data_IF_753088332302
#
_entry.id   IF_753088332302
#
_cell.length_a   1.000
_cell.length_b   1.000
_cell.length_c   1.000
_cell.angle_alpha   90.00
_cell.angle_beta   90.00
_cell.angle_gamma   90.00
#
_symmetry.space_group_name_H-M   'P 1'
#
loop_
_entity.id
_entity.type
_entity.pdbx_description
1 polymer ?
#
# COMPACT_ATOMS: atom_id res chain seq x y z
N UNK A 1 10.20 7.23 5.50
CA UNK A 1 11.40 7.13 4.33
C UNK A 1 12.85 7.50 4.86
N UNK A 2 13.90 6.72 4.63
CA UNK A 2 15.22 7.11 5.19
C UNK A 2 15.66 7.30 3.67
N UNK A 3 16.84 8.30 3.76
CA UNK A 3 17.35 9.10 2.91
C UNK A 3 18.96 9.02 3.17
N UNK A 4 19.20 8.46 2.07
CA UNK A 4 21.44 8.80 1.81
C UNK A 4 21.30 10.26 1.17
N UNK A 5 21.72 11.14 1.60
CA UNK A 5 21.73 12.86 0.95
C UNK A 5 23.04 12.49 0.01
N UNK A 6 24.46 12.21 0.44
CA UNK A 6 25.31 11.86 -0.34
C UNK A 6 25.48 11.32 -2.07
N UNK A 7 24.34 10.05 -1.52
CA UNK A 7 24.05 8.66 -2.93
C UNK A 7 22.94 9.69 -3.52
N UNK A 8 21.85 10.59 -2.75
CA UNK A 8 20.89 11.09 -3.86
C UNK A 8 21.63 12.22 -4.44
N UNK A 9 22.60 12.94 -3.70
CA UNK A 9 22.87 14.12 -4.84
C UNK A 9 23.71 13.19 -6.02
N UNK A 10 23.94 12.49 -6.03
CA UNK A 10 24.55 11.85 -7.28
C UNK A 10 23.39 11.15 -8.31
N UNK A 11 22.46 11.07 -7.55
CA UNK A 11 20.98 10.60 -8.74
C UNK A 11 20.24 11.87 -9.37
N UNK A 12 20.80 13.02 -8.75
CA UNK A 12 19.67 14.16 -9.39
C UNK A 12 20.59 15.67 -9.56
N UNK A 13 19.88 16.14 -10.87
CA UNK A 13 20.35 17.33 -11.23
C UNK A 13 20.82 18.73 -9.94
N UNK A 14 22.01 18.90 -10.29
CA UNK A 14 22.03 20.22 -9.15
C UNK A 14 21.83 21.43 -9.98
N UNK A 15 21.00 21.66 -11.32
CA UNK A 15 20.53 22.69 -11.51
C UNK A 15 18.95 23.05 -11.69
N UNK A 16 18.66 22.13 -10.87
CA UNK A 16 16.62 22.18 -10.74
C UNK A 16 16.34 22.03 -9.77
N UNK A 17 15.67 22.74 -9.09
CA UNK A 17 14.70 23.05 -7.39
C UNK A 17 14.19 21.75 -7.41
N UNK A 18 15.00 21.04 -6.12
CA UNK A 18 14.21 19.75 -5.43
C UNK A 18 13.29 20.00 -4.00
N UNK A 19 12.20 19.49 -3.88
CA UNK A 19 11.35 19.03 -2.93
C UNK A 19 11.46 17.77 -2.39
N UNK A 20 12.13 17.58 -1.11
CA UNK A 20 12.00 16.23 -0.57
C UNK A 20 11.60 16.21 0.63
N UNK A 21 10.78 15.38 0.66
CA UNK A 21 9.72 15.08 2.04
C UNK A 21 10.28 13.54 2.62
N UNK A 22 11.01 14.03 4.08
CA UNK A 22 11.63 12.90 4.65
C UNK A 22 10.62 12.57 5.79
N UNK A 23 11.41 11.17 6.54
CA UNK A 23 10.74 11.48 7.56
C UNK A 23 11.67 12.34 9.04
N UNK A 24 11.42 12.38 9.73
CA UNK A 24 12.01 13.97 10.62
C UNK A 24 12.39 13.21 11.84
N UNK A 25 13.27 13.46 12.75
CA UNK A 25 13.28 13.02 14.39
C UNK A 25 13.30 14.37 15.38
N UNK A 26 12.04 14.30 15.93
CA UNK A 26 11.35 15.40 16.70
C UNK A 26 12.44 16.26 17.77
N UNK A 27 13.24 15.30 18.05
CA UNK A 27 14.50 15.74 18.62
C UNK A 27 15.67 16.56 18.20
N UNK A 28 15.67 16.68 17.06
CA UNK A 28 17.16 17.23 16.46
C UNK A 28 16.45 17.90 15.27
N UNK A 29 15.08 17.77 14.66
CA UNK A 29 14.97 18.42 13.38
C UNK A 29 13.01 19.23 14.00
N UNK A 30 12.47 20.04 13.34
CA UNK A 30 11.48 20.91 13.37
C UNK A 30 10.39 20.29 12.41
N UNK A 31 9.48 20.45 12.72
CA UNK A 31 8.05 20.36 11.79
C UNK A 31 8.17 21.68 10.94
N UNK A 32 7.80 21.47 9.29
CA UNK A 32 7.88 22.70 8.43
C UNK A 32 8.95 22.68 7.24
N UNK A 33 9.19 23.83 6.69
CA UNK A 33 9.73 23.31 5.28
C UNK A 33 11.12 24.66 5.65
N UNK A 34 12.38 23.59 5.43
CA UNK A 34 13.77 24.24 5.60
C UNK A 34 14.32 24.19 4.47
N UNK A 35 15.50 25.43 3.95
CA UNK A 35 16.27 24.95 2.95
C UNK A 35 17.46 23.95 3.34
N UNK A 36 17.90 23.52 2.72
CA UNK A 36 19.55 22.97 2.94
C UNK A 36 20.70 24.12 2.10
N UNK A 37 21.36 24.73 3.20
CA UNK A 37 22.51 25.77 2.66
C UNK A 37 22.95 25.22 1.71
N UNK A 38 23.21 26.03 0.93
CA UNK A 38 24.11 26.03 -0.27
C UNK A 38 23.67 25.21 -1.55
N UNK A 39 22.65 24.66 -1.09
CA UNK A 39 21.89 23.73 -2.38
C UNK A 39 20.58 24.36 -3.04
N UNK A 40 20.09 23.70 -3.56
CA UNK A 40 19.10 24.00 -4.62
C UNK A 40 17.66 23.14 -3.89
N UNK A 41 17.78 22.25 -2.57
CA UNK A 41 17.00 21.42 -2.03
C UNK A 41 15.88 22.32 -1.18
N UNK A 42 14.75 22.39 -1.25
CA UNK A 42 13.76 22.44 -0.24
C UNK A 42 13.11 21.12 0.52
N UNK A 43 13.71 21.33 1.82
CA UNK A 43 13.07 19.83 2.81
C UNK A 43 11.80 20.17 3.21
N UNK A 44 11.13 19.05 3.28
CA UNK A 44 9.53 19.10 3.88
C UNK A 44 9.63 18.06 4.99
N UNK A 45 8.94 18.35 6.04
CA UNK A 45 8.89 17.63 7.57
C UNK A 45 7.59 17.73 7.71
N UNK A 46 6.82 17.24 6.97
CA UNK A 46 5.30 16.96 7.20
C UNK A 46 5.01 16.65 8.51
N UNK A 47 3.82 16.99 8.99
CA UNK A 47 2.86 16.53 10.17
C UNK A 47 3.09 15.23 10.66
N UNK A 48 3.52 14.81 12.16
CA UNK A 48 3.29 13.89 12.34
C UNK A 48 1.97 13.50 13.49
N UNK A 49 1.42 12.08 13.39
CA UNK A 49 0.69 11.97 14.58
C UNK A 49 0.72 12.50 15.97
N UNK A 50 -0.12 13.21 16.21
CA UNK A 50 -0.76 13.55 17.71
C UNK A 50 0.12 12.46 19.13
N UNK A 51 -0.16 11.54 18.76
CA UNK A 51 0.75 10.75 19.55
C UNK A 51 2.24 10.67 19.64
N UNK A 52 2.89 11.09 18.50
CA UNK A 52 4.09 11.24 18.35
C UNK A 52 4.81 10.37 17.48
N UNK A 53 4.04 9.01 17.87
CA UNK A 53 3.90 7.78 17.12
C UNK A 53 3.70 8.04 15.61
N UNK A 54 4.60 7.48 14.55
CA UNK A 54 4.67 7.52 12.90
C UNK A 54 5.71 7.86 12.24
N UNK A 55 5.30 7.24 11.11
CA UNK A 55 6.73 7.57 10.40
C UNK A 55 5.95 8.49 8.35
N UNK A 56 7.29 9.19 8.05
CA UNK A 56 6.79 9.86 6.66
C UNK A 56 6.98 8.55 5.83
N UNK A 57 6.20 7.51 5.56
CA UNK A 57 6.82 6.28 4.59
C UNK A 57 5.97 6.53 3.29
N UNK A 58 5.42 7.32 3.05
CA UNK A 58 4.94 7.54 1.36
C UNK A 58 6.10 8.10 0.46
N UNK A 59 6.14 7.78 -0.57
CA UNK A 59 7.02 7.39 -1.62
C UNK A 59 6.66 8.11 -3.08
N UNK A 60 6.44 9.11 -3.19
CA UNK A 60 5.78 9.72 -3.96
C UNK A 60 7.08 10.85 -5.07
N UNK A 61 7.17 10.81 -6.45
CA UNK A 61 8.25 11.28 -7.27
C UNK A 61 7.18 12.03 -8.15
N UNK A 62 6.89 13.43 -8.14
CA UNK A 62 6.21 14.17 -9.24
C UNK A 62 7.47 15.03 -9.76
N UNK A 63 7.74 14.26 -11.31
CA UNK A 63 8.50 14.94 -12.28
C UNK A 63 7.94 15.98 -13.58
N UNK A 64 8.21 16.85 -13.27
CA UNK A 64 8.03 18.01 -14.40
C UNK A 64 8.87 18.34 -15.76
N UNK A 65 8.12 17.45 -16.73
CA UNK A 65 9.03 18.52 -17.55
C UNK A 65 8.57 18.96 -19.05
N UNK A 66 8.71 19.60 -19.34
CA UNK A 66 8.40 20.83 -20.51
C UNK A 66 6.70 20.44 -21.21
N UNK A 67 6.18 19.25 -21.44
CA UNK A 67 5.08 18.90 -21.95
C UNK A 67 4.36 17.86 -21.38
N UNK A 68 4.83 17.35 -20.36
CA UNK A 68 4.30 16.21 -19.61
C UNK A 68 4.66 16.11 -18.27
N UNK A 69 4.13 15.74 -16.82
CA UNK A 69 4.70 15.32 -15.71
C UNK A 69 4.59 14.03 -15.67
N UNK A 70 5.74 13.37 -14.81
CA UNK A 70 5.93 12.17 -14.51
C UNK A 70 5.17 12.18 -12.89
N UNK A 71 4.15 11.07 -12.42
CA UNK A 71 3.46 10.53 -11.20
C UNK A 71 4.51 9.19 -11.26
N UNK A 72 5.50 9.22 -10.30
CA UNK A 72 6.39 7.96 -9.82
C UNK A 72 5.74 7.50 -8.25
N UNK A 73 5.09 6.16 -8.21
CA UNK A 73 4.89 5.87 -6.74
C UNK A 73 5.30 4.52 -6.59
N UNK A 74 6.44 4.16 -5.35
CA UNK A 74 7.19 3.35 -5.10
C UNK A 74 7.21 2.60 -3.60
N UNK A 75 7.37 1.52 -3.79
CA UNK A 75 8.11 0.87 -1.99
C UNK A 75 9.77 1.43 -1.83
N UNK A 76 10.26 1.87 -2.66
CA UNK A 76 11.81 1.88 -1.86
C UNK A 76 12.01 3.42 -1.69
N UNK A 77 12.87 3.47 0.00
CA UNK A 77 13.51 4.22 0.26
C UNK A 77 14.31 5.13 -0.58
N UNK A 78 15.43 6.35 -0.59
CA UNK A 78 15.94 6.94 -1.46
C UNK A 78 17.45 6.44 -0.87
N UNK A 79 17.97 5.35 -0.90
CA UNK A 79 18.99 4.86 -0.37
C UNK A 79 19.39 3.51 -0.91
N UNK A 80 20.64 3.63 -1.35
CA UNK A 80 21.57 3.25 -2.32
C UNK A 80 20.73 1.12 -2.45
N UNK A 81 20.60 1.05 -1.29
CA UNK A 81 20.40 -0.65 -0.68
C UNK A 81 18.98 -1.12 -1.60
N UNK A 82 17.73 0.24 -0.97
CA UNK A 82 16.55 -0.42 -1.92
C UNK A 82 16.48 -0.12 -3.59
N UNK A 83 17.63 0.44 -3.82
CA UNK A 83 17.58 0.39 -5.22
C UNK A 83 18.76 -0.72 -5.93
N UNK A 84 19.88 -1.59 -5.22
CA UNK A 84 20.58 -2.07 -6.05
C UNK A 84 20.78 -3.19 -5.17
N UNK A 85 20.14 -3.90 -4.05
CA UNK A 85 19.92 -4.92 -3.73
C UNK A 85 18.55 -5.37 -2.90
N UNK A 86 17.33 -5.19 -3.11
CA UNK A 86 16.03 -5.27 -2.88
C UNK A 86 14.86 -4.86 -4.19
N UNK A 87 14.58 -6.39 -4.37
CA UNK A 87 13.40 -5.97 -4.96
C UNK A 87 11.95 -4.97 -4.36
N UNK A 88 11.83 -3.51 -5.45
CA UNK A 88 10.92 -2.71 -5.30
C UNK A 88 9.57 -3.54 -6.47
N UNK A 89 8.85 -2.22 -6.10
CA UNK A 89 7.45 -2.23 -6.97
C UNK A 89 7.85 -0.46 -7.58
N UNK A 90 7.82 -0.64 -8.30
CA UNK A 90 7.26 1.36 -9.29
C UNK A 90 6.10 1.63 -9.97
N UNK A 91 5.13 2.17 -9.41
CA UNK A 91 4.05 2.78 -10.54
C UNK A 91 4.90 3.99 -11.21
N UNK A 92 4.35 4.15 -12.73
CA UNK A 92 5.30 5.12 -13.69
C UNK A 92 3.97 5.20 -13.99
N UNK A 93 3.78 6.79 -14.03
CA UNK A 93 2.67 7.03 -15.30
C UNK A 93 2.59 8.63 -15.41
N UNK A 94 2.95 9.14 -16.98
CA UNK A 94 3.12 10.04 -17.63
C UNK A 94 1.70 10.63 -17.93
N UNK A 95 1.60 12.09 -17.28
CA UNK A 95 0.27 12.94 -17.82
C UNK A 95 0.51 14.40 -18.57
N UNK A 96 0.04 13.80 -19.71
CA UNK A 96 0.03 15.45 -21.30
C UNK A 96 -0.19 16.67 -20.03
N UNK A 97 0.35 18.15 -20.84
CA UNK A 97 -0.11 19.00 -20.67
C UNK A 97 -1.70 18.95 -21.11
N UNK A 98 -2.08 19.93 -19.97
CA UNK A 98 -3.96 20.14 -20.66
C UNK A 98 -3.69 20.83 -21.46
N UNK A 99 -5.13 20.69 -22.24
CA UNK A 99 -5.45 22.13 -23.08
C UNK A 99 -5.79 23.02 -22.47
N UNK A 100 -5.60 23.99 -22.22
CA UNK A 100 -6.14 25.42 -21.08
C UNK A 100 -7.35 26.36 -21.77
N UNK A 101 -8.33 25.58 -23.19
CA UNK A 101 -8.67 26.43 -23.67
C UNK A 101 -10.08 25.51 -23.05
N UNK A 102 -9.56 24.34 -22.77
CA UNK A 102 -11.13 24.01 -21.75
C UNK A 102 -10.70 23.85 -20.27
N UNK A 103 -12.09 24.37 -19.93
CA UNK A 103 -12.57 25.17 -18.25
C UNK A 103 -11.86 23.49 -17.66
N UNK A 104 -11.78 23.47 -16.34
CA UNK A 104 -11.11 22.22 -15.10
C UNK A 104 -12.34 22.60 -13.97
N UNK A 105 -13.37 21.95 -13.90
CA UNK A 105 -14.36 22.06 -13.10
C UNK A 105 -14.04 21.48 -12.05
N UNK A 106 -13.01 21.67 -11.22
CA UNK A 106 -11.58 21.13 -9.92
C UNK A 106 -10.94 19.84 -10.45
N UNK A 107 -10.03 19.66 -9.79
CA UNK A 107 -8.84 18.56 -10.04
C UNK A 107 -9.51 17.38 -10.10
N UNK A 108 -9.59 16.49 -11.62
CA UNK A 108 -9.69 15.13 -11.06
C UNK A 108 -9.07 14.09 -9.80
N UNK A 109 -9.59 13.32 -9.73
CA UNK A 109 -9.67 12.36 -8.29
C UNK A 109 -8.25 12.32 -7.60
N UNK A 110 -7.53 11.69 -9.34
CA UNK A 110 -6.63 11.31 -8.74
C UNK A 110 -4.93 12.67 -8.36
N UNK A 111 -5.04 13.83 -8.61
CA UNK A 111 -4.88 14.37 -8.51
C UNK A 111 -5.44 15.52 -8.06
N UNK A 112 -6.52 15.60 -7.65
CA UNK A 112 -7.17 16.21 -6.15
C UNK A 112 -6.36 15.34 -4.90
N UNK A 113 -6.35 13.92 -5.09
CA UNK A 113 -5.30 13.03 -3.56
C UNK A 113 -4.27 13.71 -3.55
N UNK A 114 -3.39 13.90 -4.64
CA UNK A 114 -2.08 14.50 -4.41
C UNK A 114 -2.14 15.91 -4.24
N UNK A 115 -2.53 16.46 -4.32
CA UNK A 115 -3.22 18.08 -3.89
C UNK A 115 -2.95 17.98 -2.58
N UNK A 116 -4.42 17.28 -1.77
CA UNK A 116 -4.64 16.90 -0.16
C UNK A 116 -3.31 16.56 0.27
N UNK A 117 -2.17 15.98 0.07
CA UNK A 117 -1.35 15.32 0.53
C UNK A 117 -0.61 15.99 0.59
N UNK A 118 -0.08 17.00 -0.77
CA UNK A 118 0.82 18.23 -0.62
C UNK A 118 0.59 19.09 0.04
N UNK A 119 -1.09 19.45 0.14
CA UNK A 119 -1.50 20.73 1.40
C UNK A 119 -1.41 20.49 2.76
N UNK A 120 -1.20 19.09 2.84
CA UNK A 120 -1.36 18.63 4.33
C UNK A 120 0.20 18.41 4.59
N UNK A 121 0.91 18.23 4.05
CA UNK A 121 2.62 18.38 4.33
C UNK A 121 2.86 19.99 4.04
N UNK A 122 2.31 21.09 4.33
CA UNK A 122 2.50 22.29 4.20
C UNK A 122 3.02 22.81 3.17
N UNK A 123 2.85 22.09 1.59
CA UNK A 123 3.23 22.70 0.52
C UNK A 123 2.01 23.84 0.10
N UNK A 124 2.35 25.09 0.10
CA UNK A 124 1.55 26.13 -1.36
C UNK A 124 2.31 25.80 -2.07
N UNK A 125 2.69 27.69 -2.60
CA UNK A 125 2.53 27.59 -4.66
C UNK A 125 3.71 26.78 -5.29
N UNK A 126 4.43 26.04 -4.20
CA UNK A 126 5.89 25.15 -4.48
C UNK A 126 5.89 24.09 -5.82
N UNK A 127 4.64 23.53 -5.89
CA UNK A 127 4.38 22.74 -6.31
C UNK A 127 2.74 22.35 -6.94
N UNK A 128 1.73 22.84 -6.13
CA UNK A 128 0.55 22.43 -6.02
C UNK A 128 -0.26 23.44 -7.08
N UNK A 129 0.49 24.18 -7.61
CA UNK A 129 0.12 25.76 -8.78
C UNK A 129 0.29 24.53 -10.72
N UNK A 130 1.18 23.48 -10.41
CA UNK A 130 1.36 23.10 -11.15
C UNK A 130 0.39 22.31 -11.87
N UNK A 131 -0.01 21.24 -10.67
CA UNK A 131 -0.90 20.05 -10.92
C UNK A 131 -2.12 20.22 -12.14
N UNK A 132 -2.77 21.46 -11.53
CA UNK A 132 -3.87 21.82 -12.79
C UNK A 132 -3.33 22.19 -14.31
N UNK A 133 -2.44 21.92 -14.33
CA UNK A 133 -1.49 21.68 -15.59
C UNK A 133 -1.63 20.84 -16.32
N UNK A 134 -1.94 20.02 -16.12
CA UNK A 134 -2.01 18.24 -16.53
C UNK A 134 -3.05 17.97 -16.77
N UNK A 135 -2.96 16.75 -18.08
CA UNK A 135 -4.38 16.06 -18.05
C UNK A 135 -4.55 14.76 -17.64
N UNK A 136 -5.28 14.50 -16.38
CA UNK A 136 -4.96 13.14 -15.63
C UNK A 136 -6.62 12.64 -16.16
N UNK A 137 -7.12 12.84 -17.25
CA UNK A 137 -8.39 11.99 -17.82
C UNK A 137 -8.26 10.29 -17.74
N UNK A 138 -6.80 10.39 -18.14
CA UNK A 138 -6.43 8.92 -18.72
C UNK A 138 -5.43 8.61 -17.18
N UNK A 139 -5.74 8.88 -15.84
CA UNK A 139 -5.03 7.90 -14.73
C UNK A 139 -5.76 6.69 -15.02
N UNK A 140 -5.05 6.08 -14.71
CA UNK A 140 -4.81 4.25 -14.94
C UNK A 140 -4.91 4.08 -13.47
N UNK A 141 -4.70 3.85 -12.00
CA UNK A 141 -4.88 3.55 -11.26
C UNK A 141 -5.53 4.50 -10.22
N UNK A 142 -6.23 3.92 -9.38
CA UNK A 142 -7.14 4.66 -8.26
C UNK A 142 -5.50 4.78 -7.12
N UNK A 143 -5.69 6.39 -6.35
CA UNK A 143 -4.69 6.64 -5.18
C UNK A 143 -5.54 6.13 -4.10
N UNK A 144 -4.58 5.46 -2.79
CA UNK A 144 -5.03 5.24 -1.62
C UNK A 144 -4.10 6.03 -1.13
N UNK A 145 -4.44 6.86 -0.13
CA UNK A 145 -3.21 7.82 0.55
C UNK A 145 -3.59 7.32 2.41
N UNK A 146 -2.39 7.10 3.16
CA UNK A 146 -2.64 7.12 4.60
C UNK A 146 -1.69 8.83 5.09
N UNK A 147 -2.35 9.37 5.46
CA UNK A 147 -2.36 10.71 6.40
C UNK A 147 -2.54 10.71 7.44
N UNK A 148 -1.17 10.99 8.79
CA UNK A 148 -1.41 10.90 9.86
C UNK A 148 -2.92 11.67 10.76
N UNK A 149 -3.56 11.22 11.68
CA UNK A 149 -4.62 11.73 12.17
C UNK A 149 -5.44 10.78 12.44
N UNK A 150 -6.90 11.59 12.88
CA UNK A 150 -8.11 10.85 13.57
C UNK A 150 -9.24 11.45 12.58
N UNK A 151 -9.23 10.69 12.02
CA UNK A 151 -10.75 11.31 10.85
C UNK A 151 -12.15 10.69 11.13
N UNK A 152 -12.92 11.34 11.64
CA UNK A 152 -14.87 11.04 12.02
C UNK A 152 -15.41 11.07 10.98
N UNK A 153 -16.21 10.04 11.52
CA UNK A 153 -17.23 9.79 10.25
C UNK A 153 -16.98 9.27 9.11
N UNK A 154 -18.20 8.38 8.39
CA UNK A 154 -17.67 7.41 7.40
C UNK A 154 -17.44 7.99 5.97
N UNK A 155 -17.91 9.33 5.38
CA UNK A 155 -17.05 10.08 4.80
C UNK A 155 -15.77 10.36 4.88
N UNK A 156 -15.01 10.69 6.13
CA UNK A 156 -13.62 10.90 6.04
C UNK A 156 -12.67 9.64 6.45
N UNK A 157 -13.36 8.59 7.31
CA UNK A 157 -12.73 7.41 7.28
C UNK A 157 -12.76 6.73 5.39
N UNK A 158 -13.66 7.60 4.50
CA UNK A 158 -13.24 6.74 3.20
C UNK A 158 -11.94 7.36 2.51
N UNK A 159 -11.50 8.27 2.99
CA UNK A 159 -10.25 9.50 2.43
C UNK A 159 -9.12 8.35 2.71
N UNK A 160 -8.85 7.33 3.45
CA UNK A 160 -7.63 7.06 3.88
C UNK A 160 -7.48 5.60 3.89
N UNK A 161 -6.50 5.00 3.72
CA UNK A 161 -6.02 3.96 4.42
C UNK A 161 -6.51 2.92 3.96
N UNK A 162 -7.13 1.91 4.75
CA UNK A 162 -8.26 0.49 4.53
C UNK A 162 -9.67 1.47 3.92
N UNK A 163 -9.99 2.09 4.68
CA UNK A 163 -11.46 2.82 4.50
C UNK A 163 -11.24 3.80 3.19
N UNK A 164 -10.34 3.93 2.63
CA UNK A 164 -9.80 4.78 1.07
C UNK A 164 -10.07 3.61 0.23
N UNK A 165 -9.54 2.35 0.56
CA UNK A 165 -9.54 0.64 -0.21
C UNK A 165 -11.17 0.74 -0.07
N UNK A 166 -11.81 0.53 1.14
CA UNK A 166 -13.16 0.09 0.61
C UNK A 166 -13.70 1.23 -0.74
N UNK A 167 -13.68 2.13 -0.28
CA UNK A 167 -14.14 3.24 -1.66
C UNK A 167 -14.34 2.66 -2.33
N UNK A 168 -12.61 2.96 -2.81
CA UNK A 168 -11.99 2.29 -4.52
C UNK A 168 -12.63 1.07 -5.04
N UNK A 169 -12.75 -0.12 -4.23
CA UNK A 169 -13.11 -1.35 -4.43
C UNK A 169 -14.55 -1.35 -4.60
N UNK A 170 -15.53 -0.53 -3.68
CA UNK A 170 -16.89 -0.78 -3.89
C UNK A 170 -17.27 0.14 -5.10
N UNK A 171 -16.58 1.32 -5.65
CA UNK A 171 -16.49 2.19 -7.06
C UNK A 171 -16.81 1.12 -8.01
N UNK A 172 -15.21 0.84 -7.91
CA UNK A 172 -14.93 0.14 -9.02
C UNK A 172 -15.14 -1.16 -9.33
N UNK A 173 -15.25 -2.19 -8.22
CA UNK A 173 -15.27 -3.86 -8.12
C UNK A 173 -17.03 -4.25 -8.38
N UNK A 174 -17.69 -3.35 -7.46
CA UNK A 174 -19.06 -3.32 -6.02
C UNK A 174 -18.97 -3.66 -4.99
N UNK A 175 -19.64 -4.34 -4.30
CA UNK A 175 -20.22 -5.01 -3.46
C UNK A 175 -19.95 -6.66 -3.71
N UNK A 176 -18.94 -7.33 -2.37
CA UNK A 176 -18.91 -8.98 -2.59
C UNK A 176 -19.61 -9.36 -1.04
N UNK A 177 -20.11 -10.28 -0.81
CA UNK A 177 -20.68 -10.73 0.54
C UNK A 177 -20.37 -12.04 0.76
N UNK A 178 -19.74 -13.04 -0.21
CA UNK A 178 -18.86 -14.12 0.44
C UNK A 178 -17.79 -13.92 -1.02
N UNK A 179 -16.88 -14.95 -1.07
CA UNK A 179 -15.71 -15.20 -1.95
C UNK A 179 -14.72 -14.46 -2.15
N UNK A 180 -13.73 -13.64 -1.80
CA UNK A 180 -12.85 -13.20 -1.61
C UNK A 180 -11.31 -14.05 -0.97
N UNK A 181 -10.71 -14.40 -2.32
CA UNK A 181 -9.34 -14.55 -1.21
C UNK A 181 -8.21 -13.53 -1.32
N UNK A 182 -7.78 -13.40 -0.48
CA UNK A 182 -7.00 -12.02 0.07
C UNK A 182 -5.41 -12.63 0.36
N UNK A 183 -4.64 -12.05 -0.08
CA UNK A 183 -3.17 -12.13 -0.09
C UNK A 183 -2.56 -11.25 0.23
N UNK A 184 -1.68 -10.81 0.96
CA UNK A 184 -0.89 -9.77 1.72
C UNK A 184 0.03 -10.03 2.25
N UNK A 185 1.36 -9.44 0.71
CA UNK A 185 2.68 -9.19 0.78
C UNK A 185 3.10 -7.72 1.54
N UNK A 186 3.73 -8.24 2.62
CA UNK A 186 4.64 -6.94 3.49
C UNK A 186 6.29 -7.07 3.73
N UNK A 187 7.04 -5.83 3.65
CA UNK A 187 7.93 -6.46 4.74
C UNK A 187 7.72 -5.96 5.87
N UNK A 188 7.13 -4.88 6.28
CA UNK A 188 6.87 -5.31 8.07
C UNK A 188 5.42 -5.65 8.01
N UNK A 189 5.33 -6.06 9.39
CA UNK A 189 3.82 -6.94 10.05
C UNK A 189 3.58 -5.60 10.89
N UNK A 190 2.65 -5.47 11.61
CA UNK A 190 2.10 -5.03 13.08
C UNK A 190 1.49 -5.74 13.97
N UNK A 191 0.98 -5.51 15.11
CA UNK A 191 0.92 -6.15 16.31
C UNK A 191 -1.21 -7.07 15.51
N UNK A 192 -0.86 -8.22 14.20
CA UNK A 192 -1.83 -8.36 13.93
C UNK A 192 -3.05 -9.08 14.96
N UNK A 193 -4.02 -8.76 14.71
CA UNK A 193 -5.51 -9.44 15.34
C UNK A 193 -6.54 -9.95 14.63
N UNK A 194 -7.58 -10.74 15.31
CA UNK A 194 -8.54 -11.21 14.26
C UNK A 194 -9.49 -10.00 14.03
N UNK A 195 -9.44 -8.95 14.98
CA UNK A 195 -10.49 -8.00 15.20
C UNK A 195 -10.01 -7.30 13.59
N UNK A 196 -8.39 -6.50 13.53
CA UNK A 196 -8.33 -5.67 12.56
C UNK A 196 -8.22 -6.49 11.50
N UNK A 197 -7.86 -8.36 11.29
CA UNK A 197 -8.14 -8.81 10.01
C UNK A 197 -9.66 -8.94 9.52
N UNK A 198 -10.43 -8.50 10.16
CA UNK A 198 -11.95 -8.77 9.50
C UNK A 198 -12.58 -7.19 8.96
N UNK A 199 -12.12 -6.21 10.09
CA UNK A 199 -12.26 -4.81 9.52
C UNK A 199 -11.67 -4.75 8.10
N UNK A 200 -10.35 -5.07 8.04
CA UNK A 200 -9.34 -5.38 6.73
C UNK A 200 -10.38 -5.94 5.55
N UNK A 201 -10.88 -6.95 5.84
CA UNK A 201 -11.22 -7.44 5.20
C UNK A 201 -12.36 -7.55 4.48
N UNK A 202 -13.23 -6.72 5.32
CA UNK A 202 -14.48 -5.87 4.84
C UNK A 202 -14.40 -4.90 3.65
N UNK A 203 -13.47 -4.24 3.99
CA UNK A 203 -12.56 -2.98 3.25
C UNK A 203 -12.41 -3.56 2.17
N UNK A 204 -11.45 -4.98 1.89
CA UNK A 204 -11.13 -5.51 0.65
C UNK A 204 -12.32 -5.93 0.13
N UNK A 205 -13.49 -5.82 0.14
CA UNK A 205 -14.81 -6.49 0.09
C UNK A 205 -15.42 -5.38 -0.79
N UNK A 206 -15.11 -3.82 -0.60
CA UNK A 206 -15.88 -2.63 -0.82
C UNK A 206 -16.82 -2.59 0.34
N UNK A 207 -16.75 -3.49 1.37
CA UNK A 207 -18.16 -3.06 2.50
C UNK A 207 -17.56 -2.32 3.28
N UNK A 208 -18.44 -1.34 4.27
CA UNK A 208 -17.81 -0.79 5.16
C UNK A 208 -17.33 -1.54 6.22
N UNK A 209 -15.87 -0.58 7.00
CA UNK A 209 -14.88 -1.14 7.48
C UNK A 209 -16.03 -2.45 9.20
N UNK A 210 -16.90 -1.30 8.94
CA UNK A 210 -17.86 -1.59 10.73
C UNK A 210 -19.30 -1.57 10.36
N UNK A 211 -20.00 -3.24 9.95
CA UNK A 211 -21.20 -3.01 9.59
C UNK A 211 -22.25 -2.58 10.94
N UNK A 212 -23.52 -2.34 10.75
CA UNK A 212 -24.47 -1.68 11.79
C UNK A 212 -24.91 -2.50 12.73
N UNK A 213 -24.82 -3.52 12.23
CA UNK A 213 -24.29 -5.24 13.60
C UNK A 213 -23.24 -5.52 14.30
N UNK A 214 -22.11 -5.08 13.45
CA UNK A 214 -20.78 -5.70 14.04
C UNK A 214 -20.04 -4.59 14.80
N UNK A 215 -19.75 -4.86 16.35
CA UNK A 215 -19.41 -3.69 17.33
C UNK A 215 -17.90 -3.64 17.07
N UNK A 216 -17.39 -2.43 17.11
CA UNK A 216 -16.16 -2.48 16.82
C UNK A 216 -15.22 -2.55 17.99
N UNK A 217 -15.51 -3.62 18.76
CA UNK A 217 -15.46 -4.51 19.76
C UNK A 217 -15.97 -5.35 19.99
N UNK A 218 -15.28 -6.68 20.44
CA UNK A 218 -16.19 -7.84 20.85
C UNK A 218 -16.71 -8.31 22.12
N UNK A 219 -17.80 -8.50 22.47
CA UNK A 219 -18.52 -8.72 24.27
C UNK A 219 -17.14 -10.29 24.28
N UNK A 220 -16.91 -9.22 25.62
CA UNK A 220 -16.24 -10.19 26.55
C UNK A 220 -16.68 -12.15 26.34
N UNK A 221 -15.70 -12.84 26.07
CA UNK A 221 -16.12 -14.37 25.57
C UNK A 221 -16.40 -14.42 23.79
N UNK A 222 -16.83 -13.54 23.59
CA UNK A 222 -17.26 -13.70 21.58
C UNK A 222 -15.70 -13.86 20.91
N UNK A 223 -16.41 -15.38 20.42
CA UNK A 223 -15.01 -16.03 19.35
C UNK A 223 -15.17 -14.73 18.00
N UNK A 224 -14.25 -14.72 17.87
CA UNK A 224 -14.21 -13.76 16.80
C UNK A 224 -13.41 -14.80 15.44
N UNK A 225 -14.03 -15.18 14.52
CA UNK A 225 -13.52 -15.85 13.52
C UNK A 225 -12.42 -15.52 12.58
N UNK A 226 -11.29 -16.18 12.06
CA UNK A 226 -10.33 -15.55 11.01
C UNK A 226 -10.75 -15.37 9.52
N UNK A 227 -10.94 -14.50 9.23
CA UNK A 227 -11.03 -14.29 7.51
C UNK A 227 -10.40 -15.26 6.52
N UNK A 228 -10.76 -15.28 5.46
CA UNK A 228 -9.62 -16.02 4.76
C UNK A 228 -8.29 -14.71 4.20
N UNK A 229 -8.04 -14.69 4.76
CA UNK A 229 -6.62 -14.02 4.57
C UNK A 229 -5.27 -14.76 4.64
N UNK A 230 -4.19 -14.95 3.33
CA UNK A 230 -2.96 -15.39 3.75
C UNK A 230 -2.23 -14.35 3.82
N UNK A 231 -1.18 -13.61 4.73
CA UNK A 231 0.34 -12.82 4.60
C UNK A 231 1.48 -13.12 4.36
N UNK A 232 1.87 -12.54 3.56
CA UNK A 232 3.04 -13.48 3.08
C UNK A 232 4.42 -12.48 3.32
N UNK A 233 5.68 -13.66 4.10
CA UNK A 233 6.46 -13.09 5.04
C UNK A 233 7.76 -13.75 4.94
N UNK A 234 8.88 -13.14 4.76
CA UNK A 234 10.07 -13.94 4.68
C UNK A 234 10.25 -14.92 5.62
N UNK A 235 10.85 -16.01 5.98
CA UNK A 235 11.42 -16.98 7.10
C UNK A 235 12.59 -16.49 7.19
N UNK A 236 13.07 -16.63 8.70
CA UNK A 236 14.49 -16.29 8.77
C UNK A 236 15.40 -16.76 7.93
N UNK A 237 15.17 -18.57 7.34
CA UNK A 237 16.38 -19.14 6.53
C UNK A 237 16.40 -18.23 4.96
N UNK A 238 15.41 -17.35 4.50
CA UNK A 238 15.11 -16.71 3.50
C UNK A 238 16.13 -15.55 4.13
N UNK A 239 16.44 -14.92 4.74
CA UNK A 239 17.26 -13.99 4.82
C UNK A 239 18.51 -14.32 5.05
N UNK A 240 18.77 -15.45 5.83
CA UNK A 240 20.51 -16.11 6.07
C UNK A 240 20.78 -16.42 4.88
N UNK A 241 19.94 -17.27 3.45
CA UNK A 241 20.48 -18.17 2.65
C UNK A 241 20.88 -16.76 1.27
N UNK A 242 19.79 -15.53 1.82
CA UNK A 242 19.80 -14.31 0.67
C UNK A 242 21.43 -14.43 0.42
N UNK A 243 21.31 -13.60 -1.35
CA UNK A 243 22.59 -13.88 -1.78
C UNK A 243 23.84 -12.55 -1.61
N UNK A 244 23.66 -11.82 -0.45
CA UNK A 244 23.99 -11.07 0.15
C UNK A 244 25.12 -11.37 1.05
N UNK A 245 26.33 -10.58 1.21
CA UNK A 245 27.23 -10.87 2.31
C UNK A 245 26.90 -9.79 3.23
N UNK A 246 27.57 -10.52 4.90
CA UNK A 246 26.61 -10.08 6.26
C UNK A 246 26.66 -8.85 6.36
N UNK A 247 26.58 -7.75 5.96
CA UNK A 247 26.84 -6.02 5.77
C UNK A 247 25.47 -5.92 5.10
N UNK A 248 25.88 -6.62 4.00
CA UNK A 248 24.65 -5.84 2.80
C UNK A 248 23.01 -6.49 2.98
N UNK A 249 23.45 -7.85 3.44
CA UNK A 249 22.14 -8.76 4.28
C UNK A 249 21.30 -8.00 5.49
N UNK A 250 22.42 -7.32 6.28
CA UNK A 250 22.05 -6.58 7.69
C UNK A 250 21.50 -5.64 7.39
N UNK A 251 22.10 -4.60 6.50
CA UNK A 251 20.96 -3.89 5.97
C UNK A 251 19.57 -3.94 5.23
N UNK A 252 19.68 -5.01 4.46
CA UNK A 252 18.21 -5.45 3.64
C UNK A 252 17.70 -5.78 4.74
N UNK A 253 17.39 -6.63 5.99
CA UNK A 253 17.33 -7.53 6.81
C UNK A 253 16.30 -5.75 8.12
N UNK A 254 17.04 -5.35 7.61
CA UNK A 254 16.51 -3.94 8.72
C UNK A 254 15.35 -3.44 8.41
N UNK A 255 15.12 -3.80 7.07
CA UNK A 255 13.50 -2.86 6.71
C UNK A 255 12.82 -4.02 6.65
N UNK A 256 13.10 -5.47 7.25
CA UNK A 256 12.19 -6.75 7.19
C UNK A 256 11.97 -6.31 8.52
N UNK A 257 11.00 -6.34 9.13
CA UNK A 257 10.16 -6.02 10.42
C UNK A 257 8.87 -6.72 10.85
N UNK A 258 9.13 -7.76 11.57
CA UNK A 258 7.96 -8.31 12.74
C UNK A 258 8.50 -8.58 14.06
N UNK A 259 8.21 -7.19 15.04
CA UNK A 259 8.24 -7.50 16.55
C UNK A 259 7.93 -8.70 16.89
N UNK A 260 8.88 -9.43 17.57
CA UNK A 260 8.79 -10.56 18.34
C UNK A 260 8.05 -10.40 19.13
N UNK A 261 8.06 -9.49 19.87
CA UNK A 261 6.60 -9.02 21.17
C UNK A 261 5.55 -9.62 20.33
N UNK A 262 5.54 -8.51 19.22
CA UNK A 262 3.99 -8.92 18.63
C UNK A 262 3.56 -10.18 18.02
N UNK A 263 4.46 -11.07 17.59
CA UNK A 263 4.32 -12.04 17.15
C UNK A 263 4.30 -13.12 18.10
N UNK A 264 4.69 -13.22 19.29
CA UNK A 264 4.35 -14.06 20.44
C UNK A 264 3.04 -13.49 21.37
N UNK A 265 2.76 -13.03 20.59
CA UNK A 265 1.17 -12.72 21.18
C UNK A 265 0.05 -14.17 21.06
N UNK A 266 -0.42 -14.62 21.99
CA UNK A 266 -1.62 -15.95 21.87
C UNK A 266 -2.47 -15.23 20.83
N UNK A 267 -2.97 -13.95 20.39
CA UNK A 267 -4.03 -13.28 19.94
C UNK A 267 -3.71 -12.91 18.01
N UNK A 268 -2.01 -13.07 18.47
CA UNK A 268 -1.36 -13.14 16.69
C UNK A 268 -1.90 -14.34 15.82
N UNK A 269 -2.43 -14.22 14.51
CA UNK A 269 -2.76 -16.02 14.00
C UNK A 269 -1.57 -15.69 13.20
N UNK A 270 -1.21 -16.79 13.49
CA UNK A 270 0.35 -17.38 13.00
C UNK A 270 0.12 -18.23 11.75
N UNK A 271 -1.05 -18.81 11.63
CA UNK A 271 -1.57 -19.84 10.33
C UNK A 271 -1.92 -19.25 9.67
N UNK A 272 -2.06 -17.79 9.13
CA UNK A 272 -1.99 -17.22 8.58
C UNK A 272 -0.96 -16.79 7.24
N UNK A 273 0.06 -17.06 8.14
CA UNK A 273 1.87 -16.41 7.71
C UNK A 273 2.09 -17.62 6.78
N UNK A 274 2.68 -17.22 5.51
CA UNK A 274 3.36 -18.06 4.36
C UNK A 274 4.77 -17.40 3.95
N UNK A 275 5.68 -18.15 3.55
CA UNK A 275 6.90 -17.72 3.47
C UNK A 275 6.99 -16.86 2.01
N UNK A 276 7.85 -16.07 2.17
CA UNK A 276 8.22 -15.03 0.95
C UNK A 276 9.42 -15.29 0.31
N UNK A 277 9.29 -15.96 -0.45
CA UNK A 277 10.75 -16.05 -1.54
C UNK A 277 10.23 -14.90 -3.09
N UNK A 278 11.41 -15.04 -3.28
CA UNK A 278 11.53 -13.76 -4.68
C UNK A 278 11.77 -14.92 -5.70
N UNK A 279 10.59 -14.41 -6.38
CA UNK A 279 10.71 -15.43 -8.41
C UNK A 279 13.05 -14.60 -8.50
N UNK A 280 13.36 -13.95 -8.17
CA UNK A 280 14.64 -14.23 -8.57
C UNK A 280 15.63 -14.71 -7.28
N UNK A 281 16.67 -15.67 -7.54
CA UNK A 281 17.14 -16.59 -6.39
C UNK A 281 17.85 -15.34 -6.00
N UNK A 282 18.11 -15.83 -4.43
CA UNK A 282 18.52 -15.43 -3.45
C UNK A 282 18.24 -13.57 -3.07
N UNK A 283 17.44 -13.07 -3.60
CA UNK A 283 17.26 -11.79 -3.71
C UNK A 283 16.11 -11.17 -2.46
N UNK A 284 16.11 -10.44 -1.40
CA UNK A 284 15.06 -9.87 -0.58
C UNK A 284 13.96 -8.78 -1.48
N UNK A 285 13.17 -8.53 -0.58
CA UNK A 285 12.32 -7.92 -1.26
C UNK A 285 11.67 -6.90 -0.11
N UNK A 286 11.85 -5.43 -0.91
CA UNK A 286 10.86 -4.57 0.08
C UNK A 286 9.43 -3.71 -0.81
N UNK A 287 9.11 -4.74 -1.30
CA UNK A 287 7.77 -4.42 -2.42
C UNK A 287 6.71 -4.87 -0.79
N UNK A 288 4.95 -3.75 -1.03
CA UNK A 288 4.17 -4.23 -0.52
C UNK A 288 3.30 -4.64 -1.60
N UNK A 289 2.20 -5.61 -1.45
CA UNK A 289 1.33 -5.83 -2.32
C UNK A 289 0.13 -6.60 -1.80
N UNK A 290 -1.68 -6.27 -2.25
CA UNK A 290 -2.55 -7.00 -1.55
C UNK A 290 -3.03 -7.14 -2.68
N UNK A 291 -3.25 -8.48 -3.13
CA UNK A 291 -3.53 -9.19 -4.12
C UNK A 291 -5.45 -10.09 -3.46
N UNK A 292 -6.37 -9.61 -4.30
CA UNK A 292 -7.52 -9.56 -4.10
C UNK A 292 -7.94 -10.69 -5.64
N UNK A 293 -8.49 -11.82 -5.46
CA UNK A 293 -9.37 -12.96 -6.14
C UNK A 293 -10.57 -12.94 -6.19
N UNK A 294 -11.37 -12.64 -6.44
CA UNK A 294 -13.31 -13.24 -6.35
C UNK A 294 -13.14 -14.43 -6.71
N UNK A 295 -13.96 -15.50 -5.82
CA UNK A 295 -14.00 -16.87 -6.41
C UNK A 295 -15.44 -16.96 -6.85
N UNK A 296 -15.71 -17.63 -8.05
CA UNK A 296 -16.47 -17.51 -8.64
C UNK A 296 -17.08 -19.61 -8.63
N UNK A 297 -18.42 -18.99 -8.42
CA UNK A 297 -19.22 -20.26 -8.54
C UNK A 297 -19.29 -20.73 -10.16
N UNK A 298 -18.55 -21.16 -10.71
CA UNK A 298 -18.30 -21.66 -12.52
C UNK A 298 -19.68 -22.31 -13.01
N UNK A 299 -20.59 -22.90 -12.00
CA UNK A 299 -21.79 -23.05 -12.44
C UNK A 299 -22.86 -22.61 -13.27
N UNK A 300 -22.89 -21.22 -13.21
CA UNK A 300 -23.62 -20.17 -13.90
C UNK A 300 -23.04 -19.50 -14.81
N UNK A 301 -21.70 -20.15 -15.39
CA UNK A 301 -21.17 -19.34 -16.82
C UNK A 301 -21.99 -19.41 -17.87
N UNK A 302 -22.06 -18.24 -18.60
CA UNK A 302 -22.98 -18.71 -19.91
C UNK A 302 -21.43 -19.26 -21.11
N UNK A 303 -22.21 -19.77 -21.93
CA UNK A 303 -21.06 -20.74 -22.86
C UNK A 303 -20.56 -19.76 -23.92
N UNK A 304 -20.65 -18.57 -23.81
CA UNK A 304 -19.99 -17.25 -24.40
C UNK A 304 -19.81 -16.00 -23.35
N UNK A 305 -18.49 -16.27 -22.98
CA UNK A 305 -18.42 -14.34 -22.01
C UNK A 305 -17.72 -13.29 -22.56
N UNK A 306 -18.83 -12.68 -22.35
CA UNK A 306 -18.27 -10.96 -23.04
C UNK A 306 -17.40 -10.60 -22.52
N UNK A 307 -16.22 -10.47 -22.96
CA UNK A 307 -15.36 -9.98 -22.10
C UNK A 307 -14.50 -8.24 -22.41
N UNK A 308 -15.21 -7.42 -21.68
CA UNK A 308 -14.82 -5.87 -21.95
C UNK A 308 -14.41 -5.43 -20.47
N UNK A 309 -13.99 -3.86 -20.43
CA UNK A 309 -13.58 -3.34 -19.41
C UNK A 309 -14.92 -3.34 -18.71
N UNK A 310 -15.71 -3.75 -18.37
CA UNK A 310 -17.03 -3.27 -17.68
C UNK A 310 -16.74 -3.61 -16.01
N UNK A 311 -17.61 -3.27 -15.33
CA UNK A 311 -17.55 -3.81 -13.62
C UNK A 311 -17.87 -5.22 -13.49
N UNK A 312 -18.60 -5.89 -14.37
CA UNK A 312 -19.15 -7.70 -14.02
C UNK A 312 -18.18 -7.93 -14.56
N UNK A 313 -16.93 -7.66 -15.41
CA UNK A 313 -15.42 -8.68 -15.79
C UNK A 313 -14.55 -8.69 -15.52
N UNK A 314 -14.98 -7.46 -13.71
CA UNK A 314 -14.09 -7.53 -13.29
C UNK A 314 -13.19 -9.20 -12.22
N UNK A 315 -12.74 -9.79 -11.73
CA UNK A 315 -12.09 -10.51 -11.20
C UNK A 315 -11.47 -10.42 -10.09
N UNK A 316 -10.89 -9.62 -9.60
CA UNK A 316 -10.05 -9.03 -8.49
C UNK A 316 -9.49 -7.82 -8.48
N UNK A 317 -8.69 -7.57 -7.81
CA UNK A 317 -8.43 -6.39 -8.11
C UNK A 317 -6.70 -6.35 -7.18
N UNK A 318 -5.58 -5.47 -7.26
CA UNK A 318 -4.17 -5.40 -6.86
C UNK A 318 -4.30 -4.29 -6.49
N UNK A 319 -3.05 -3.73 -5.24
CA UNK A 319 -2.76 -2.97 -4.63
C UNK A 319 -1.36 -3.41 -4.76
N UNK A 320 -0.91 -2.05 -5.34
CA UNK A 320 1.17 -2.02 -5.02
C UNK A 320 1.30 -0.58 -3.89
N UNK A 321 2.46 -0.43 -3.27
CA UNK A 321 2.81 0.85 -2.80
C UNK A 321 3.76 0.72 -1.56
N UNK A 322 3.37 1.57 -0.55
CA UNK A 322 4.22 1.76 0.45
C UNK A 322 3.41 0.94 1.94
N UNK A 323 1.95 0.45 1.75
CA UNK A 323 1.75 0.21 2.67
C UNK A 323 2.19 -0.88 3.62
N UNK A 324 3.03 -1.44 4.75
CA UNK A 324 3.04 -2.36 5.67
C UNK A 324 1.59 -2.43 6.40
N UNK A 325 1.53 -3.88 5.99
CA UNK A 325 -0.03 -4.63 6.47
C UNK A 325 0.47 -4.51 8.19
N UNK A 326 -0.16 -3.27 8.58
CA UNK A 326 -0.56 -2.65 9.84
C UNK A 326 -1.29 -1.72 10.44
N UNK A 327 -1.98 -1.50 11.71
CA UNK A 327 -2.83 -0.39 11.70
C UNK A 327 -2.29 0.81 12.16
N UNK A 328 -0.91 1.51 12.00
CA UNK A 328 -0.63 2.41 11.91
C UNK A 328 -0.31 3.28 10.19
N UNK A 329 -0.13 1.97 9.72
CA UNK A 329 0.08 2.28 7.80
C UNK A 329 -1.58 2.36 6.95
N UNK A 330 -2.67 1.45 7.30
CA UNK A 330 -3.53 1.20 7.16
C UNK A 330 -4.94 1.66 7.76
N UNK A 331 -4.56 2.02 9.10
CA UNK A 331 -5.65 2.55 9.84
C UNK A 331 -6.48 1.74 10.25
N UNK A 332 -6.73 2.02 11.80
CA UNK A 332 -7.91 1.15 12.62
C UNK A 332 -8.97 2.33 13.14
N UNK A 333 -10.00 1.37 12.80
CA UNK A 333 -11.64 2.22 13.08
C UNK A 333 -11.83 1.52 14.71
N UNK A 334 -12.16 2.83 14.87
CA UNK A 334 -12.52 3.16 16.77
C UNK A 334 -13.79 4.19 16.54
N UNK A 335 -14.54 3.83 17.75
CA UNK A 335 -15.90 4.55 18.35
C UNK A 335 -15.08 5.49 19.10
N UNK A 336 -15.05 6.82 19.01
CA UNK A 336 -14.67 8.10 19.88
C UNK A 336 -15.61 7.72 21.17
N UNK A 337 -14.82 7.88 22.34
CA UNK A 337 -15.55 8.42 23.52
C UNK A 337 -16.31 9.25 23.84
N UNK A 338 -16.46 10.25 23.27
CA UNK A 338 -17.07 11.94 23.46
C UNK A 338 -17.77 11.49 22.39
N UNK A 339 -17.83 11.52 21.54
CA UNK A 339 -18.81 11.81 20.39
C UNK A 339 -19.46 10.53 19.87
N UNK A 340 -19.68 9.38 20.51
CA UNK A 340 -19.79 8.23 20.01
C UNK A 340 -19.76 7.78 18.45
N UNK A 341 -18.83 8.74 17.51
CA UNK A 341 -19.00 8.70 16.31
C UNK A 341 -17.99 7.67 16.13
N UNK A 342 -17.66 6.67 14.81
CA UNK A 342 -17.13 6.20 14.07
C UNK A 342 -15.75 7.25 13.74
N UNK A 343 -14.40 6.23 14.13
CA UNK A 343 -13.29 7.50 13.14
C UNK A 343 -12.32 6.47 12.98
N UNK A 344 -11.02 6.66 12.03
CA UNK A 344 -10.04 6.13 11.75
C UNK A 344 -8.99 6.52 12.66
N UNK A 345 -7.96 6.08 12.55
CA UNK A 345 -6.84 6.64 13.22
C UNK A 345 -5.20 6.22 12.75
N UNK A 346 -4.98 6.94 11.95
CA UNK A 346 -4.00 6.54 11.16
C UNK A 346 -2.51 7.20 11.68
N UNK A 347 -1.15 6.81 11.70
CA UNK A 347 -0.13 7.47 12.50
C UNK A 347 1.24 7.76 11.10
N UNK A 348 0.94 6.86 10.31
CA UNK A 348 1.88 7.10 8.71
C UNK A 348 1.39 7.67 7.91
N UNK A 349 2.28 8.31 6.86
CA UNK A 349 2.31 8.60 5.92
C UNK A 349 2.41 7.82 5.16
N UNK A 350 1.91 7.52 4.19
CA UNK A 350 1.79 6.25 2.98
C UNK A 350 0.83 6.34 1.51
N UNK A 351 1.49 6.01 0.28
CA UNK A 351 0.94 6.77 -0.91
C UNK A 351 0.63 4.84 -1.72
N UNK A 352 -0.63 4.75 -2.17
CA UNK A 352 0.00 3.56 -3.39
C UNK A 352 -1.13 3.65 -4.31
N UNK A 353 -1.13 2.62 -5.56
CA UNK A 353 -1.93 2.62 -6.23
C UNK A 353 -2.80 1.14 -6.24
N UNK A 354 -4.29 1.26 -6.77
CA UNK A 354 -4.94 -0.04 -6.53
C UNK A 354 -5.19 -0.01 -8.35
N UNK A 355 -5.61 -1.44 -8.61
CA UNK A 355 -6.17 -1.49 -10.03
C UNK A 355 -7.34 -2.67 -9.60
N UNK A 356 -8.13 -2.33 -10.88
CA UNK A 356 -9.06 -3.54 -10.93
C UNK A 356 -8.34 -5.13 -11.79
N UNK A 357 -8.63 -6.29 -11.70
CA UNK A 357 -8.39 -6.72 -12.14
C UNK A 357 -9.16 -7.92 -13.51
N UNK A 358 -9.48 -7.72 -15.11
CA UNK A 358 -10.41 -8.13 -15.50
C UNK A 358 -10.13 -9.23 -16.07
N UNK A 359 -11.23 -10.11 -16.07
CA UNK A 359 -10.94 -11.65 -16.13
C UNK A 359 -10.89 -11.74 -17.65
N UNK A 360 -10.21 -12.75 -17.71
CA UNK A 360 -9.62 -13.39 -19.78
C UNK A 360 -10.57 -14.57 -19.72
N UNK A 361 -10.59 -15.51 -20.80
CA UNK A 361 -10.96 -16.59 -21.36
C UNK A 361 -10.47 -17.71 -21.15
N UNK A 362 -9.15 -17.38 -20.69
CA UNK A 362 -8.37 -18.41 -20.18
C UNK A 362 -9.40 -18.68 -18.67
N UNK A 363 -10.00 -18.07 -17.74
CA UNK A 363 -10.27 -17.90 -16.54
C UNK A 363 -11.93 -19.09 -16.50
N UNK A 364 -12.26 -19.11 -17.66
CA UNK A 364 -13.49 -19.74 -17.51
C UNK A 364 -13.64 -21.55 -18.29
N UNK A 365 -12.12 -21.45 -18.45
CA UNK A 365 -11.86 -23.19 -18.84
C UNK A 365 -11.45 -23.54 -17.74
N UNK A 366 -12.37 -25.13 -17.17
CA UNK A 366 -11.97 -25.63 -16.00
C UNK A 366 -10.55 -26.22 -16.14
N UNK A 367 -10.09 -26.25 -15.38
CA UNK A 367 -8.59 -26.95 -15.39
C UNK A 367 -8.17 -27.56 -13.87
N UNK A 368 -8.27 -29.05 -13.73
CA UNK A 368 -7.77 -29.75 -12.21
C UNK A 368 -6.49 -28.85 -11.85
N UNK A 369 -5.69 -27.93 -12.56
CA UNK A 369 -4.67 -26.88 -11.53
C UNK A 369 -5.16 -25.90 -11.40
N UNK A 370 -6.16 -25.41 -11.48
CA UNK A 370 -6.02 -24.14 -11.21
C UNK A 370 -5.67 -23.73 -10.00
N UNK A 371 -5.84 -24.06 -8.82
CA UNK A 371 -5.81 -24.04 -8.10
C UNK A 371 -3.74 -23.77 -7.39
N UNK A 372 -3.43 -24.92 -8.31
CA UNK A 372 -2.00 -24.43 -8.40
C UNK A 372 -1.42 -22.95 -9.37
N UNK A 373 -1.99 -22.57 -10.48
CA UNK A 373 -1.95 -21.69 -10.57
C UNK A 373 -1.87 -20.31 -10.51
N UNK A 374 -0.74 -19.02 -11.25
CA UNK A 374 -0.17 -18.33 -10.71
C UNK A 374 -1.52 -17.31 -11.69
N UNK A 375 -2.50 -17.52 -10.89
CA UNK A 375 -3.30 -16.58 -11.54
C UNK A 375 -3.37 -14.76 -11.90
N UNK A 376 -2.67 -14.02 -10.64
CA UNK A 376 -2.47 -12.74 -11.04
C UNK A 376 -1.16 -12.62 -11.60
N UNK A 377 -0.18 -13.44 -12.01
CA UNK A 377 0.61 -13.69 -13.02
C UNK A 377 0.31 -13.26 -14.41
N UNK A 378 -0.37 -14.62 -14.69
CA UNK A 378 -1.34 -14.67 -15.71
C UNK A 378 -2.33 -13.21 -16.37
N UNK A 379 -2.58 -12.62 -15.22
CA UNK A 379 -3.56 -12.02 -15.12
C UNK A 379 -2.28 -10.27 -15.33
N UNK A 380 -0.82 -10.50 -15.58
CA UNK A 380 0.18 -9.73 -15.91
C UNK A 380 0.41 -8.74 -14.48
N UNK A 381 -0.04 -9.14 -13.60
CA UNK A 381 0.26 -8.24 -12.01
C UNK A 381 1.43 -8.89 -11.42
N UNK A 382 2.36 -7.53 -11.54
CA UNK A 382 4.61 -7.88 -11.22
C UNK A 382 4.68 -8.23 -10.02
N UNK A 383 3.79 -9.65 -9.17
CA UNK A 383 3.91 -9.89 -8.28
C UNK A 383 5.50 -10.34 -8.64
N UNK A 384 6.28 -10.23 -7.25
CA UNK A 384 7.89 -10.36 -6.98
C UNK A 384 7.94 -12.04 -6.70
N UNK A 385 7.39 -12.26 -6.01
CA UNK A 385 7.62 -13.56 -4.99
C UNK A 385 6.74 -15.08 -5.44
N UNK A 386 7.13 -15.96 -5.16
CA UNK A 386 6.59 -17.24 -5.81
C UNK A 386 5.19 -17.44 -5.72
N UNK A 387 4.42 -18.21 -6.26
CA UNK A 387 3.12 -18.09 -5.86
C UNK A 387 2.60 -19.93 -6.52
N UNK A 388 1.77 -20.70 -5.90
CA UNK A 388 0.67 -19.67 -4.77
C UNK A 388 2.08 -19.72 -3.41
N UNK A 389 1.89 -19.02 -2.79
CA UNK A 389 2.89 -18.90 -1.69
C UNK A 389 2.97 -19.93 -0.64
N UNK A 390 4.47 -20.57 -0.53
CA UNK A 390 4.54 -22.10 0.40
C UNK A 390 4.50 -21.72 1.63
N UNK A 391 3.73 -22.31 2.63
CA UNK A 391 4.12 -22.68 3.70
C UNK A 391 5.42 -22.55 4.40
N UNK A 392 5.61 -22.06 5.58
CA UNK A 392 7.13 -22.50 6.21
C UNK A 392 7.17 -23.61 6.59
N UNK A 393 8.84 -23.94 6.08
CA UNK A 393 9.23 -25.52 6.57
C UNK A 393 8.72 -25.99 8.31
N UNK A 394 9.20 -26.64 8.60
CA UNK A 394 9.02 -27.55 10.20
C UNK A 394 9.88 -27.02 11.05
N UNK A 395 11.39 -26.58 10.20
CA UNK A 395 11.95 -25.62 11.01
C UNK A 395 12.18 -24.55 10.70
N UNK A 396 11.72 -23.97 10.17
CA UNK A 396 11.65 -22.10 9.21
C UNK A 396 10.18 -21.20 10.42
N UNK A 397 10.78 -20.49 11.15
CA UNK A 397 10.38 -19.23 11.54
C UNK A 397 10.24 -18.02 10.72
N UNK A 398 8.99 -17.45 11.21
CA UNK A 398 9.19 -15.98 10.24
C UNK A 398 10.21 -15.32 10.87
N UNK A 399 10.82 -14.53 10.50
CA UNK A 399 12.41 -13.15 10.37
C UNK A 399 11.47 -12.33 11.51
N UNK A 400 11.90 -12.48 12.59
CA UNK A 400 11.62 -11.66 13.91
C UNK A 400 12.63 -10.39 13.98
N UNK A 401 12.52 -9.39 14.95
CA UNK A 401 12.85 -8.40 15.59
C UNK A 401 12.86 -8.32 16.64
N UNK A 402 13.74 -8.19 17.15
CA UNK A 402 14.06 -7.90 19.18
C UNK A 402 13.80 -6.65 19.52
#
# INVERSE_FOLDING_TARGET
>A
MIVDFPWLFTKLPNNRQIILAKDWDANSESQGLSGIPNTNYLIVHAPKAESGFGCFHAKLMLLIFDKWMRVVISSGNLIPQDWELCENVVFVQDFPSRDKSKEYNGLPEFAQTINDMLVKMGLKTHIITRLPEYDYSKAKAVLIPSIPGTYKGMENIKKFGHGRICKAVKELCGEREDDLQLEVQSSSIGSLNKQFLNEFYRSARGLDPVSAQSRPRPKKGEVVPLPPITVVYPSRKVIDESKYDNPAKSSIASTICLFEQSYNKDTFPKEILRNCISKRDGLLMHSKFILAKYREDLNEAESDPVLDESQENIGGWYYCGSHNFSESALGKVTTSRETKELQIKINNWELGVLFPIYKKEEDYIPSEDHDKRDWFDDHSVPVPYVRPPPQYESDETPKVTS
#
